data_IF_332190297872
#
_entry.id   IF_332190297872
#
_cell.length_a   1.000
_cell.length_b   1.000
_cell.length_c   1.000
_cell.angle_alpha   90.00
_cell.angle_beta   90.00
_cell.angle_gamma   90.00
#
_symmetry.space_group_name_H-M   'P 1'
#
loop_
_entity.id
_entity.type
_entity.pdbx_description
1 polymer ?
#
# COMPACT_ATOMS: atom_id res chain seq x y z
N UNK A 1 -8.77 -2.40 -12.00
CA UNK A 1 -9.49 -2.28 -10.77
C UNK A 1 -11.17 -3.21 -10.88
N UNK A 2 -11.09 -4.41 -9.85
CA UNK A 2 -12.20 -5.04 -9.94
C UNK A 2 -13.16 -4.40 -9.06
N UNK A 3 -13.89 -3.74 -9.42
CA UNK A 3 -15.64 -3.24 -8.77
C UNK A 3 -15.63 -4.04 -7.93
N UNK A 4 -16.49 -3.90 -6.58
CA UNK A 4 -17.04 -4.10 -5.52
C UNK A 4 -18.40 -5.22 -6.53
N UNK A 5 -18.35 -6.59 -6.50
CA UNK A 5 -18.95 -7.55 -6.78
C UNK A 5 -20.55 -6.79 -6.30
N UNK A 6 -21.10 -6.73 -7.36
CA UNK A 6 -22.82 -6.30 -7.02
C UNK A 6 -23.75 -7.48 -6.20
N UNK A 7 -24.07 -7.23 -4.93
CA UNK A 7 -24.41 -8.46 -3.96
C UNK A 7 -26.26 -7.89 -4.01
N UNK A 8 -26.88 -8.72 -4.78
CA UNK A 8 -28.59 -8.64 -4.82
C UNK A 8 -29.13 -10.00 -4.37
N UNK A 9 -29.95 -9.95 -3.14
CA UNK A 9 -30.29 -11.10 -2.90
C UNK A 9 -32.43 -11.33 -3.05
N UNK A 10 -32.81 -11.97 -3.63
CA UNK A 10 -34.10 -12.37 -3.65
C UNK A 10 -34.80 -13.41 -3.06
N UNK A 11 -35.44 -13.17 -1.79
CA UNK A 11 -36.05 -14.44 -0.83
C UNK A 11 -37.38 -14.47 -1.61
N UNK A 12 -37.76 -15.53 -1.97
CA UNK A 12 -39.08 -15.85 -2.25
C UNK A 12 -39.72 -17.18 -1.40
N UNK A 13 -40.67 -16.54 -0.34
CA UNK A 13 -40.93 -17.36 0.62
C UNK A 13 -42.67 -17.37 0.07
N UNK A 14 -43.57 -19.00 0.29
CA UNK A 14 -44.55 -18.87 -0.06
C UNK A 14 -45.73 -18.36 1.14
N UNK A 15 -46.58 -17.57 0.69
CA UNK A 15 -47.48 -16.69 1.72
C UNK A 15 -48.38 -18.21 2.74
N UNK A 16 -48.39 -19.05 2.65
CA UNK A 16 -48.99 -20.29 3.79
C UNK A 16 -48.00 -20.59 4.53
N UNK A 17 -46.62 -20.72 4.32
CA UNK A 17 -45.52 -20.82 4.85
C UNK A 17 -45.20 -19.83 5.96
N UNK A 18 -45.05 -18.68 5.39
CA UNK A 18 -45.04 -17.27 6.00
C UNK A 18 -45.94 -17.05 7.28
N UNK A 19 -47.50 -17.42 6.55
CA UNK A 19 -48.47 -17.58 7.97
C UNK A 19 -48.43 -18.70 8.87
N UNK A 20 -47.91 -19.68 8.48
CA UNK A 20 -47.37 -20.71 9.57
C UNK A 20 -45.89 -20.65 10.07
N UNK A 21 -45.58 -19.51 10.48
CA UNK A 21 -44.16 -19.68 10.75
C UNK A 21 -44.41 -19.91 12.06
N UNK A 22 -43.71 -20.69 12.65
CA UNK A 22 -43.74 -20.29 14.51
C UNK A 22 -43.27 -19.32 15.52
N UNK A 23 -43.89 -19.12 16.50
CA UNK A 23 -42.47 -17.92 17.16
C UNK A 23 -41.53 -18.00 17.17
N UNK A 24 -40.49 -17.06 16.78
CA UNK A 24 -39.14 -17.08 17.29
C UNK A 24 -38.19 -17.80 15.66
N UNK A 25 -39.22 -18.06 15.00
CA UNK A 25 -38.25 -18.50 13.45
C UNK A 25 -38.68 -17.37 13.06
N UNK A 26 -37.35 -17.28 12.01
CA UNK A 26 -37.07 -16.70 11.05
C UNK A 26 -36.42 -16.97 9.80
N UNK A 27 -37.34 -16.83 8.39
CA UNK A 27 -36.55 -16.69 7.26
C UNK A 27 -35.27 -16.14 7.07
N UNK A 28 -34.38 -16.51 6.78
CA UNK A 28 -33.49 -16.09 6.33
C UNK A 28 -32.53 -16.28 4.56
N UNK A 29 -32.14 -15.63 4.22
CA UNK A 29 -31.03 -15.49 2.98
C UNK A 29 -29.82 -14.54 3.09
N UNK A 30 -28.69 -15.00 2.11
CA UNK A 30 -27.74 -14.40 2.37
C UNK A 30 -26.92 -14.21 0.99
N UNK A 31 -26.95 -13.38 0.03
CA UNK A 31 -25.69 -13.44 -0.84
C UNK A 31 -24.99 -12.30 -0.93
N UNK A 32 -23.74 -12.94 -0.65
CA UNK A 32 -22.30 -12.09 -0.36
C UNK A 32 -22.78 -11.19 0.38
N UNK A 33 -22.50 -9.83 0.27
CA UNK A 33 -22.89 -8.58 1.05
C UNK A 33 -24.11 -8.58 1.67
N UNK A 34 -25.16 -8.75 0.86
CA UNK A 34 -26.24 -8.47 1.06
C UNK A 34 -27.16 -10.09 1.79
N UNK A 35 -27.80 -9.41 2.69
CA UNK A 35 -28.55 -10.26 3.93
C UNK A 35 -30.22 -9.58 3.94
N UNK A 36 -30.76 -11.11 4.08
CA UNK A 36 -32.54 -10.23 4.39
C UNK A 36 -33.19 -11.47 5.90
N UNK A 37 -33.35 -11.17 6.15
CA UNK A 37 -34.04 -11.75 7.90
C UNK A 37 -35.58 -11.57 7.73
N UNK A 38 -36.83 -12.24 7.76
CA UNK A 38 -37.87 -11.77 7.75
C UNK A 38 -38.51 -13.04 8.48
N UNK A 39 -39.28 -12.46 9.56
CA UNK A 39 -39.63 -12.69 11.00
C UNK A 39 -41.19 -12.43 10.86
N UNK A 40 -42.27 -13.50 11.69
CA UNK A 40 -43.91 -13.17 11.94
C UNK A 40 -43.72 -12.77 13.22
N UNK A 41 -44.60 -11.71 13.58
CA UNK A 41 -44.61 -11.00 15.13
C UNK A 41 -46.17 -10.79 15.61
N UNK A 42 -46.97 -12.07 15.90
CA UNK A 42 -48.03 -11.94 15.72
C UNK A 42 -48.99 -11.37 14.10
N UNK A 43 -49.35 -10.16 14.33
CA UNK A 43 -50.23 -10.02 12.81
C UNK A 43 -49.35 -9.25 12.07
N UNK A 44 -47.89 -8.87 12.26
CA UNK A 44 -46.99 -8.11 11.47
C UNK A 44 -45.62 -9.14 10.95
N UNK A 45 -45.34 -8.53 9.89
CA UNK A 45 -43.99 -9.08 9.20
C UNK A 45 -43.03 -7.89 9.75
N UNK A 46 -42.32 -8.53 9.93
CA UNK A 46 -40.89 -7.84 9.99
C UNK A 46 -39.59 -8.31 9.64
N UNK A 47 -39.43 -7.45 8.70
CA UNK A 47 -38.43 -7.63 7.02
C UNK A 47 -37.09 -6.55 7.35
N UNK A 48 -35.70 -7.53 7.75
CA UNK A 48 -34.76 -6.67 8.13
C UNK A 48 -33.81 -6.73 6.64
N UNK A 49 -33.56 -5.63 6.11
CA UNK A 49 -32.30 -6.27 4.69
C UNK A 49 -31.27 -5.43 5.48
N UNK A 50 -29.76 -6.33 5.24
CA UNK A 50 -28.40 -5.99 5.74
C UNK A 50 -27.67 -6.00 4.36
N UNK A 51 -26.81 -4.96 4.32
CA UNK A 51 -25.68 -4.75 3.19
C UNK A 51 -24.55 -4.37 3.49
N UNK A 52 -23.56 -5.17 4.15
CA UNK A 52 -22.35 -4.84 4.22
C UNK A 52 -21.45 -4.09 3.25
N UNK A 53 -21.77 -2.61 3.30
CA UNK A 53 -21.13 -1.37 2.55
C UNK A 53 -19.14 -1.22 3.40
N UNK A 54 -18.81 -1.71 4.12
CA UNK A 54 -17.92 -1.48 4.76
C UNK A 54 -16.22 -2.17 3.33
N UNK A 55 -16.78 -2.92 2.75
CA UNK A 55 -15.73 -4.01 1.66
C UNK A 55 -15.54 -2.72 0.76
N UNK A 56 -16.12 -1.57 0.31
CA UNK A 56 -15.61 0.01 -0.35
C UNK A 56 -14.99 0.34 0.61
N UNK A 57 -15.06 0.52 1.49
CA UNK A 57 -14.49 1.42 2.70
C UNK A 57 -12.51 0.79 2.42
N UNK A 58 -12.40 -0.47 2.79
CA UNK A 58 -11.43 -1.29 2.99
C UNK A 58 -10.75 -1.26 1.36
N UNK A 59 -11.64 -1.36 0.61
CA UNK A 59 -10.70 -1.80 -0.98
C UNK A 59 -9.93 -0.15 -1.49
N UNK A 60 -11.04 1.11 -1.25
CA UNK A 60 -10.20 2.26 -1.24
C UNK A 60 -9.19 2.56 -0.62
N UNK A 61 -8.53 1.71 1.42
CA UNK A 61 -7.95 2.35 1.83
C UNK A 61 -6.78 1.77 1.56
N UNK A 62 -6.72 0.31 0.87
CA UNK A 62 -5.86 -0.63 0.05
C UNK A 62 -5.13 -0.13 -1.18
N UNK A 63 -6.28 0.40 -2.14
CA UNK A 63 -5.68 1.29 -3.42
C UNK A 63 -5.05 2.50 -3.02
N UNK A 64 -5.70 3.30 -1.89
CA UNK A 64 -4.33 4.69 -1.36
C UNK A 64 -3.54 4.10 -0.47
N UNK A 65 -3.28 3.03 -0.16
CA UNK A 65 -1.95 2.04 0.87
C UNK A 65 -1.31 2.27 0.09
N UNK A 66 -1.73 1.35 -1.37
CA UNK A 66 -0.32 0.78 -2.63
C UNK A 66 0.10 1.63 -3.33
N UNK A 67 -0.54 2.82 -3.92
CA UNK A 67 -0.13 4.02 -3.86
C UNK A 67 0.97 4.95 -3.81
N UNK A 68 1.06 5.04 -1.79
CA UNK A 68 1.77 5.54 -1.22
C UNK A 68 3.31 4.76 -1.09
N UNK A 69 2.70 3.68 -1.10
CA UNK A 69 4.11 2.45 -1.17
C UNK A 69 4.86 2.65 -2.35
N UNK A 70 4.41 2.86 -3.38
CA UNK A 70 4.95 2.72 -5.21
C UNK A 70 5.53 4.13 -4.89
N UNK A 71 5.04 5.41 -4.41
CA UNK A 71 6.42 6.72 -4.32
C UNK A 71 7.25 6.11 -3.96
N UNK A 72 7.28 5.38 -2.58
CA UNK A 72 8.50 5.32 -1.93
C UNK A 72 9.54 4.41 -1.93
N UNK A 73 9.28 3.73 -3.03
CA UNK A 73 10.47 2.60 -3.87
C UNK A 73 11.05 3.35 -5.15
N UNK A 74 9.97 4.36 -5.71
CA UNK A 74 10.74 4.75 -6.88
C UNK A 74 12.19 6.09 -6.41
N UNK A 75 11.76 6.69 -5.43
CA UNK A 75 12.27 7.66 -4.80
C UNK A 75 13.46 7.39 -4.02
N UNK A 76 13.49 5.77 -3.38
CA UNK A 76 14.75 5.24 -2.85
C UNK A 76 15.58 4.69 -4.07
N UNK A 77 15.01 4.27 -5.17
CA UNK A 77 15.79 3.36 -6.63
C UNK A 77 16.38 4.79 -7.15
N UNK A 78 15.97 5.37 -7.39
CA UNK A 78 16.88 6.60 -8.02
C UNK A 78 17.69 7.51 -7.19
N UNK A 79 17.42 7.49 -5.98
CA UNK A 79 18.72 8.55 -5.37
C UNK A 79 19.85 7.18 -4.72
N UNK A 80 19.41 6.24 -5.00
CA UNK A 80 20.60 5.20 -4.50
C UNK A 80 21.12 4.64 -5.92
N UNK A 81 20.37 4.79 -7.05
CA UNK A 81 21.62 4.77 -7.77
C UNK A 81 22.27 5.86 -8.79
N UNK A 82 22.24 6.97 -8.57
CA UNK A 82 23.01 8.53 -8.47
C UNK A 82 24.04 7.99 -7.45
N UNK A 83 23.86 7.51 -6.26
CA UNK A 83 24.91 7.58 -5.22
C UNK A 83 25.94 6.60 -5.33
N UNK A 84 25.01 5.40 -5.70
CA UNK A 84 26.23 4.17 -5.68
C UNK A 84 26.98 4.69 -7.02
N UNK A 85 26.57 5.10 -8.31
CA UNK A 85 27.58 5.35 -9.36
C UNK A 85 28.68 6.54 -8.81
N UNK A 86 28.16 7.27 -8.18
CA UNK A 86 29.49 8.48 -7.51
C UNK A 86 30.57 8.27 -6.57
N UNK A 87 29.87 6.44 -5.87
CA UNK A 87 31.40 6.73 -4.88
C UNK A 87 31.10 4.78 -4.90
N UNK A 88 32.49 4.80 -6.58
CA UNK A 88 33.27 3.38 -6.51
C UNK A 88 34.02 4.16 -5.76
N UNK A 89 34.68 3.28 -4.95
CA UNK A 89 35.21 3.41 -3.76
C UNK A 89 37.17 3.22 -4.50
N UNK A 90 37.41 2.63 -5.26
CA UNK A 90 38.74 2.65 -5.92
C UNK A 90 38.72 3.86 -6.75
N UNK A 91 37.52 4.46 -7.28
CA UNK A 91 37.44 5.97 -8.07
C UNK A 91 38.02 7.01 -7.05
N UNK A 92 38.09 6.99 -5.95
CA UNK A 92 37.84 8.08 -5.00
C UNK A 92 39.25 7.57 -3.83
N UNK A 93 39.79 6.39 -4.21
CA UNK A 93 41.48 5.91 -4.00
C UNK A 93 42.25 6.57 -4.71
N UNK A 94 41.80 6.31 -5.83
CA UNK A 94 42.89 6.64 -6.98
C UNK A 94 42.86 8.22 -7.18
N UNK A 95 41.82 9.18 -7.07
CA UNK A 95 41.88 10.52 -6.86
C UNK A 95 42.81 11.10 -6.01
N UNK A 96 42.28 10.37 -4.66
CA UNK A 96 42.94 10.96 -3.58
C UNK A 96 44.66 10.90 -3.11
N UNK A 97 45.00 9.58 -4.30
CA UNK A 97 46.97 9.03 -4.52
C UNK A 97 46.85 9.94 -5.38
N UNK A 98 46.40 10.27 -6.35
CA UNK A 98 47.33 11.78 -7.59
C UNK A 98 47.39 12.61 -7.03
N UNK A 99 46.00 13.22 -6.26
CA UNK A 99 46.37 14.57 -5.53
C UNK A 99 47.32 14.76 -4.96
N UNK A 100 47.48 13.68 -3.83
CA UNK A 100 48.63 13.42 -2.01
C UNK A 100 49.72 13.57 -3.07
N UNK A 101 49.86 12.83 -4.28
CA UNK A 101 51.44 12.86 -4.89
C UNK A 101 51.82 14.10 -5.41
N UNK A 102 50.90 14.92 -6.34
CA UNK A 102 51.48 15.96 -6.76
C UNK A 102 51.64 17.15 -5.79
N UNK A 103 50.27 16.92 -4.65
CA UNK A 103 51.01 17.90 -3.64
C UNK A 103 52.24 17.75 -2.92
N UNK A 104 52.57 16.13 -2.51
CA UNK A 104 54.09 16.34 -2.07
C UNK A 104 55.47 16.62 -2.98
N UNK A 105 55.34 16.45 -4.11
CA UNK A 105 56.32 17.16 -5.28
C UNK A 105 55.90 18.31 -5.06
N UNK A 106 55.26 18.82 -5.44
CA UNK A 106 55.01 20.83 -5.39
C UNK A 106 56.04 21.44 -3.91
N UNK A 107 55.34 20.63 -2.61
CA UNK A 107 56.04 20.86 -1.30
C UNK A 107 57.57 20.71 -1.21
N UNK A 108 58.17 19.21 -2.01
CA UNK A 108 59.74 19.15 -2.15
C UNK A 108 60.06 19.92 -2.80
N UNK A 109 59.74 20.56 -4.20
CA UNK A 109 60.54 21.35 -4.93
C UNK A 109 60.35 22.89 -4.57
N UNK A 110 59.21 23.43 -3.56
CA UNK A 110 58.90 24.54 -2.86
C UNK A 110 60.28 24.47 -1.63
N UNK A 111 60.46 23.29 -1.00
CA UNK A 111 61.35 23.32 0.32
C UNK A 111 62.87 23.57 -0.28
N UNK A 112 62.88 22.53 -1.70
CA UNK A 112 64.69 23.05 -1.86
C UNK A 112 65.01 24.08 -3.23
N UNK A 113 63.82 24.93 -3.28
CA UNK A 113 63.52 26.53 -3.71
C UNK A 113 63.87 27.30 -2.84
N UNK A 114 63.25 27.22 -1.61
CA UNK A 114 63.35 28.18 -0.29
C UNK A 114 65.01 27.51 0.26
N UNK A 115 65.47 26.42 0.15
CA UNK A 115 67.06 26.01 0.59
C UNK A 115 67.59 26.57 -0.50
N UNK A 116 67.71 26.74 -1.49
CA UNK A 116 68.68 27.21 -2.55
C UNK A 116 68.68 28.78 -2.93
N UNK A 117 67.65 29.26 -2.10
CA UNK A 117 67.81 30.80 -2.73
C UNK A 117 68.11 31.64 -0.99
N UNK A 118 69.24 30.93 -0.78
CA UNK A 118 69.75 31.27 1.00
C UNK A 118 71.16 30.97 0.90
#
# INVERSE_FOLDING_TARGET
MAGLPASALTLKIPVPDLLALPAGASYHGKNGQAGVDVTSRGDTLVVTSTCDSLQRLVLWYEEELTRIRGDTVSVSEVSETEFKQRFNPVKIALIAFIAGMASGIVLTVLIKRRLYEK
#
